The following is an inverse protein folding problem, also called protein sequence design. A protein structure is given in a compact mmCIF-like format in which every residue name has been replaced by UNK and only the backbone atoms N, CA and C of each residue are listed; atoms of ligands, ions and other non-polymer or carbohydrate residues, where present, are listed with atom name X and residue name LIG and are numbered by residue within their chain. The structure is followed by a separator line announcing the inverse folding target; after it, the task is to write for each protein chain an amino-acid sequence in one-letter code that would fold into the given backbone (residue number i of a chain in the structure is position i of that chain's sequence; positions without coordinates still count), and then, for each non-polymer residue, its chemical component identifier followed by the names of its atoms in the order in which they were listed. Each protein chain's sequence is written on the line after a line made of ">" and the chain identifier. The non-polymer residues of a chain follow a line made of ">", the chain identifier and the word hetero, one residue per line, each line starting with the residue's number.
data_IF_645356372159
#
_entry.id   IF_645356372159
#
_cell.length_a   1.000
_cell.length_b   1.000
_cell.length_c   1.000
_cell.angle_alpha   90.00
_cell.angle_beta   90.00
_cell.angle_gamma   90.00
#
_symmetry.space_group_name_H-M   'P 1'
#
loop_
_entity.id
_entity.type
_entity.pdbx_description
1 polymer ?
#
# COMPACT_ATOMS: atom_id res chain seq x y z
N UNK A 1 14.41 9.66 -23.96
CA UNK A 1 15.92 8.86 -23.42
C UNK A 1 14.78 7.71 -22.64
N UNK A 2 15.86 6.46 -22.78
CA UNK A 2 16.02 5.60 -22.25
C UNK A 2 15.99 5.40 -20.99
N UNK A 3 14.88 4.54 -20.34
CA UNK A 3 15.72 3.91 -18.54
C UNK A 3 16.10 2.58 -18.65
N UNK A 4 17.12 2.33 -17.77
CA UNK A 4 17.39 1.33 -17.33
C UNK A 4 16.97 0.80 -16.49
N UNK A 5 16.53 -0.73 -16.38
CA UNK A 5 15.89 -1.48 -15.35
C UNK A 5 17.39 -2.16 -14.86
N UNK A 6 17.33 -1.44 -13.58
CA UNK A 6 19.04 -1.90 -12.65
C UNK A 6 18.40 -2.65 -12.08
N UNK A 7 19.62 -3.72 -11.53
CA UNK A 7 19.84 -5.08 -10.86
C UNK A 7 18.85 -4.59 -9.55
N UNK A 8 18.83 -4.19 -8.99
CA UNK A 8 18.10 -3.60 -7.59
C UNK A 8 16.54 -3.35 -8.23
N UNK A 9 15.86 -3.72 -8.92
CA UNK A 9 14.53 -3.60 -9.45
C UNK A 9 14.17 -1.98 -9.09
N UNK A 10 15.25 -1.01 -9.47
CA UNK A 10 14.84 0.65 -9.78
C UNK A 10 14.36 0.77 -11.06
N UNK A 11 13.52 1.36 -11.07
CA UNK A 11 13.02 2.52 -12.35
C UNK A 11 12.81 3.18 -12.42
N UNK A 12 14.01 4.55 -12.87
CA UNK A 12 14.11 5.52 -13.05
C UNK A 12 13.45 6.40 -14.03
N UNK A 13 12.47 7.19 -13.73
CA UNK A 13 11.20 8.29 -14.54
C UNK A 13 12.09 9.52 -15.19
N UNK A 14 12.06 9.87 -15.98
CA UNK A 14 12.73 11.60 -16.64
C UNK A 14 12.11 12.41 -15.85
N UNK A 15 12.89 13.27 -14.60
CA UNK A 15 12.41 14.44 -14.15
C UNK A 15 11.00 15.47 -14.77
N UNK A 16 11.01 15.33 -16.23
CA UNK A 16 9.81 16.16 -16.82
C UNK A 16 8.66 15.31 -16.55
N UNK A 17 8.79 14.12 -16.81
CA UNK A 17 7.41 13.21 -16.00
C UNK A 17 6.74 13.50 -15.22
N UNK A 18 7.88 13.58 -14.28
CA UNK A 18 7.55 13.60 -12.77
C UNK A 18 6.73 14.51 -12.43
N UNK A 19 7.32 15.48 -12.94
CA UNK A 19 6.95 17.10 -12.44
C UNK A 19 5.62 17.23 -13.13
N UNK A 20 4.82 16.62 -13.74
CA UNK A 20 3.17 16.38 -14.13
C UNK A 20 2.63 16.17 -12.70
N UNK A 21 2.88 15.16 -12.44
CA UNK A 21 2.45 14.98 -10.96
C UNK A 21 3.19 15.01 -9.30
N UNK A 22 2.89 16.25 -9.18
CA UNK A 22 2.96 17.08 -8.19
C UNK A 22 2.46 16.47 -7.01
N UNK A 23 3.11 16.09 -5.65
CA UNK A 23 2.37 15.49 -4.56
C UNK A 23 2.62 14.31 -4.72
N UNK A 24 2.74 13.67 -6.11
CA UNK A 24 2.42 11.69 -6.27
C UNK A 24 4.16 11.25 -5.18
N UNK A 25 3.99 10.84 -3.95
CA UNK A 25 4.73 9.88 -3.42
C UNK A 25 5.05 8.54 -3.34
N UNK A 26 3.32 7.46 -4.62
CA UNK A 26 3.54 6.38 -4.91
C UNK A 26 2.96 6.31 -5.43
N UNK A 27 2.93 5.14 -6.28
CA UNK A 27 2.17 4.50 -7.53
C UNK A 27 1.67 3.63 -7.70
N UNK A 28 0.34 2.99 -8.08
CA UNK A 28 -0.39 1.81 -8.41
C UNK A 28 0.73 1.24 -9.38
N UNK A 29 1.09 0.02 -9.62
CA UNK A 29 1.86 -0.06 -10.60
C UNK A 29 0.98 -1.48 -11.32
N UNK A 30 0.93 -1.63 -12.60
CA UNK A 30 -0.14 -2.61 -13.32
C UNK A 30 0.54 -2.89 -14.78
N UNK A 31 0.62 -3.94 -15.27
CA UNK A 31 1.23 -3.94 -16.89
C UNK A 31 -0.73 -4.26 -17.68
N UNK A 32 -0.93 -3.53 -18.58
CA UNK A 32 -1.71 -3.41 -19.78
C UNK A 32 -1.02 -3.15 -20.87
N UNK A 33 -1.64 -4.45 -21.76
CA UNK A 33 -1.21 -4.30 -23.22
C UNK A 33 0.34 -4.34 -23.60
N UNK A 34 0.95 -5.05 -22.46
CA UNK A 34 2.61 -4.50 -22.93
C UNK A 34 3.12 -3.60 -22.42
N UNK A 35 2.55 -2.80 -21.39
CA UNK A 35 2.94 -1.34 -21.18
C UNK A 35 2.88 -1.61 -19.45
N UNK A 36 3.91 -0.66 -19.18
CA UNK A 36 3.96 -0.52 -17.23
C UNK A 36 3.24 0.80 -17.13
N UNK A 37 1.70 0.55 -16.50
CA UNK A 37 1.25 1.79 -15.86
C UNK A 37 1.34 2.46 -14.60
N UNK A 38 1.49 3.41 -14.35
CA UNK A 38 1.91 3.93 -13.18
C UNK A 38 0.91 5.10 -12.88
N UNK A 39 0.19 5.11 -11.52
CA UNK A 39 -1.26 5.73 -11.59
C UNK A 39 -0.76 6.39 -10.23
N UNK A 40 -0.42 7.42 -9.34
CA UNK A 40 -0.33 8.30 -8.65
C UNK A 40 -1.55 7.72 -7.54
N UNK A 41 -0.74 6.90 -6.79
CA UNK A 41 -1.85 6.96 -5.66
C UNK A 41 -2.07 7.18 -4.35
N UNK A 42 -3.10 7.88 -3.95
CA UNK A 42 -2.40 8.28 -2.32
C UNK A 42 -2.95 7.08 -1.42
N UNK A 43 -1.74 7.17 -0.94
CA UNK A 43 -1.86 6.45 0.34
C UNK A 43 -2.89 6.99 1.35
N UNK A 44 -3.96 5.99 2.32
CA UNK A 44 -4.95 6.54 2.50
C UNK A 44 -4.29 6.73 3.90
N UNK A 45 -4.94 8.21 4.41
CA UNK A 45 -4.63 8.37 5.26
C UNK A 45 -5.01 7.51 6.71
N UNK A 46 -4.05 7.42 7.56
CA UNK A 46 -4.48 7.07 8.80
C UNK A 46 -5.83 7.27 8.92
N UNK A 47 -6.54 8.90 8.73
CA UNK A 47 -7.81 9.53 9.04
C UNK A 47 -8.82 8.49 8.04
N UNK A 48 -8.70 8.26 6.78
CA UNK A 48 -9.54 7.20 5.71
C UNK A 48 -9.49 5.89 6.23
N UNK A 49 -8.36 5.21 7.26
CA UNK A 49 -8.43 3.65 8.00
C UNK A 49 -9.50 4.10 8.95
N UNK A 50 -9.11 5.00 9.50
CA UNK A 50 -10.01 5.23 10.69
C UNK A 50 -11.53 5.43 10.79
N UNK A 51 -11.79 6.02 9.60
CA UNK A 51 -13.23 5.76 8.99
C UNK A 51 -13.82 4.66 8.55
N UNK A 52 -12.73 3.81 7.56
CA UNK A 52 -13.27 2.60 6.99
C UNK A 52 -13.84 1.82 7.90
N UNK A 53 -12.82 1.64 9.64
CA UNK A 53 -12.57 0.88 10.43
C UNK A 53 -14.08 1.33 11.35
N UNK A 54 -14.54 2.53 11.59
CA UNK A 54 -15.84 3.37 12.18
C UNK A 54 -17.12 2.63 11.40
N UNK A 55 -16.64 2.55 9.98
CA UNK A 55 -17.98 2.21 8.86
C UNK A 55 -17.76 0.72 9.07
N UNK A 56 -17.52 0.14 9.55
CA UNK A 56 -17.09 -1.39 9.40
C UNK A 56 -17.48 -2.09 10.73
N UNK A 57 -17.55 -0.96 11.74
CA UNK A 57 -18.63 -1.35 13.48
C UNK A 57 -16.93 -2.06 13.86
N UNK A 58 -16.06 -1.67 13.09
CA UNK A 58 -14.61 -2.07 14.59
C UNK A 58 -14.71 -1.21 15.50
N UNK A 59 -14.58 -1.87 16.71
CA UNK A 59 -14.64 -0.83 17.96
C UNK A 59 -13.12 -1.61 18.44
N UNK A 60 -12.32 -0.61 19.54
CA UNK A 60 -11.47 -0.76 20.34
C UNK A 60 -11.71 -2.33 21.04
N UNK A 61 -12.84 -2.88 21.82
CA UNK A 61 -13.15 -4.66 22.05
C UNK A 61 -13.02 -5.41 21.03
N UNK A 62 -13.47 -5.35 19.98
CA UNK A 62 -12.69 -6.34 18.42
C UNK A 62 -11.38 -6.52 18.51
N UNK A 63 -10.59 -4.97 18.51
CA UNK A 63 -9.02 -5.15 18.75
C UNK A 63 -8.72 -6.23 20.10
N UNK A 64 -9.14 -5.82 20.71
CA UNK A 64 -9.12 -6.74 21.84
C UNK A 64 -9.49 -8.11 22.19
N UNK A 65 -10.11 -8.58 21.56
CA UNK A 65 -10.91 -9.95 21.77
C UNK A 65 -9.82 -10.75 20.35
N UNK A 66 -9.52 -9.57 19.49
CA UNK A 66 -8.31 -10.42 18.04
C UNK A 66 -6.76 -10.62 19.14
N UNK A 67 -6.95 -9.72 19.79
CA UNK A 67 -5.48 -9.82 20.67
C UNK A 67 -5.66 -11.30 21.57
N UNK A 68 -6.58 -11.02 22.47
CA UNK A 68 -6.89 -12.13 23.59
C UNK A 68 -7.02 -13.42 22.38
N UNK A 69 -7.41 -13.74 21.76
CA UNK A 69 -8.16 -15.03 20.70
C UNK A 69 -6.40 -15.43 20.25
N UNK A 70 -5.50 -14.40 19.42
CA UNK A 70 -4.40 -14.50 18.95
C UNK A 70 -3.42 -15.06 20.02
N UNK A 71 -3.38 -14.36 21.47
CA UNK A 71 -2.97 -14.94 22.67
C UNK A 71 -3.06 -16.45 23.32
N UNK A 72 -4.52 -16.95 22.92
CA UNK A 72 -4.95 -17.73 23.26
C UNK A 72 -4.47 -18.95 22.81
N UNK A 73 -3.98 -19.40 21.91
CA UNK A 73 -3.45 -19.90 20.71
C UNK A 73 -1.98 -20.54 21.54
N UNK A 74 -1.99 -21.05 22.65
CA UNK A 74 -0.85 -21.81 22.92
C UNK A 74 -0.98 -23.24 21.53
N UNK A 75 0.03 -22.81 20.48
CA UNK A 75 0.82 -23.68 19.56
C UNK A 75 0.21 -25.23 20.43
N UNK A 76 0.22 -26.10 19.90
CA UNK A 76 0.50 -27.48 20.67
C UNK A 76 1.70 -27.77 19.53
N UNK A 77 2.73 -28.43 20.63
CA UNK A 77 4.17 -28.21 20.22
C UNK A 77 3.58 -29.48 19.17
N UNK A 78 3.98 -29.39 18.32
CA UNK A 78 4.31 -30.22 17.23
C UNK A 78 5.77 -31.28 17.55
#
# INVERSE_FOLDING_TARGET
>A
MLAKLTSKNQLTLPKAVVSQFPGARYFEVRAEKGRIVLVPAKLSSLEGVWQKMESLGITEKDVEEAVRWARGKKHPAR
#
